data_IF_122314026560
#
_entry.id   IF_122314026560
#
_cell.length_a   1.000
_cell.length_b   1.000
_cell.length_c   1.000
_cell.angle_alpha   90.00
_cell.angle_beta   90.00
_cell.angle_gamma   90.00
#
_symmetry.space_group_name_H-M   'P 1'
#
loop_
_entity.id
_entity.type
_entity.pdbx_description
1 polymer ?
#
# COMPACT_ATOMS: atom_id res chain seq x y z
N UNK A 1 -29.45 -66.96 -1.73
CA UNK A 1 -28.23 -66.47 -1.22
C UNK A 1 -27.65 -65.83 -2.02
N UNK A 2 -27.77 -64.41 -2.60
CA UNK A 2 -27.57 -63.47 -3.31
C UNK A 2 -26.22 -62.79 -2.94
N UNK A 3 -24.87 -63.42 -2.77
CA UNK A 3 -24.00 -62.09 -2.72
C UNK A 3 -23.91 -61.25 -3.49
N UNK A 4 -23.81 -60.14 -3.18
CA UNK A 4 -23.89 -58.66 -3.69
C UNK A 4 -22.66 -58.33 -3.50
N UNK A 5 -21.64 -58.30 -4.44
CA UNK A 5 -20.68 -57.27 -5.12
C UNK A 5 -20.25 -56.45 -4.89
N UNK A 6 -20.11 -55.79 -3.98
CA UNK A 6 -19.80 -54.39 -4.06
C UNK A 6 -18.10 -53.89 -4.71
N UNK A 7 -18.35 -53.06 -5.91
CA UNK A 7 -17.33 -52.65 -6.95
C UNK A 7 -16.61 -51.58 -5.98
N UNK A 8 -15.34 -52.03 -5.91
CA UNK A 8 -14.11 -50.85 -5.16
C UNK A 8 -14.75 -48.97 -5.77
N UNK A 9 -14.60 -48.24 -4.80
CA UNK A 9 -14.29 -47.07 -5.57
C UNK A 9 -12.94 -46.54 -6.11
N UNK A 10 -13.80 -45.70 -7.27
CA UNK A 10 -12.67 -45.43 -8.19
C UNK A 10 -11.48 -44.52 -7.44
N UNK A 11 -10.08 -45.13 -7.36
CA UNK A 11 -9.06 -44.35 -6.84
C UNK A 11 -8.67 -42.88 -7.37
N UNK A 12 -9.13 -41.83 -7.20
CA UNK A 12 -9.08 -40.52 -7.60
C UNK A 12 -7.30 -40.84 -8.15
N UNK A 13 -7.37 -40.09 -9.04
CA UNK A 13 -6.15 -40.09 -10.16
C UNK A 13 -5.98 -39.09 -9.01
N UNK A 14 -3.93 -39.79 -9.05
CA UNK A 14 -3.08 -38.76 -8.37
C UNK A 14 -2.99 -37.28 -8.71
N UNK A 15 -2.98 -36.04 -8.57
CA UNK A 15 -2.70 -35.19 -8.99
C UNK A 15 -0.91 -35.01 -9.52
N UNK A 16 -0.85 -34.89 -10.87
CA UNK A 16 0.74 -34.31 -11.15
C UNK A 16 1.68 -33.82 -10.20
N UNK A 17 2.80 -34.38 -9.37
CA UNK A 17 3.46 -33.64 -8.68
C UNK A 17 3.93 -31.76 -9.31
N UNK A 18 3.59 -31.52 -8.84
CA UNK A 18 4.24 -30.06 -9.52
C UNK A 18 5.79 -29.96 -9.51
N UNK A 19 6.12 -29.19 -10.44
CA UNK A 19 7.31 -29.07 -10.86
C UNK A 19 7.43 -27.60 -10.29
N UNK A 20 9.32 -27.68 -10.18
CA UNK A 20 9.72 -25.96 -10.37
C UNK A 20 9.33 -25.21 -10.89
N UNK A 21 9.40 -25.48 -12.01
CA UNK A 21 9.12 -24.69 -13.29
C UNK A 21 7.72 -24.37 -13.22
N UNK A 22 6.59 -25.30 -12.79
CA UNK A 22 5.15 -24.79 -12.73
C UNK A 22 4.94 -23.68 -11.75
N UNK A 23 5.64 -23.97 -10.83
CA UNK A 23 5.74 -22.94 -9.38
C UNK A 23 6.23 -21.52 -10.12
N UNK A 24 7.64 -21.77 -10.43
CA UNK A 24 8.36 -20.41 -11.04
C UNK A 24 7.18 -19.56 -12.02
N UNK A 25 6.41 -20.19 -13.05
CA UNK A 25 5.53 -19.64 -14.17
C UNK A 25 4.17 -19.13 -12.87
N UNK A 26 3.73 -19.36 -12.14
CA UNK A 26 2.95 -19.05 -11.11
C UNK A 26 3.00 -17.84 -10.08
N UNK A 27 4.49 -17.53 -10.16
CA UNK A 27 4.93 -16.37 -9.28
C UNK A 27 4.88 -15.09 -9.83
N UNK A 28 3.76 -14.43 -9.08
CA UNK A 28 3.28 -13.05 -9.24
C UNK A 28 3.88 -12.29 -7.81
N UNK A 29 4.73 -11.11 -8.56
CA UNK A 29 5.00 -10.09 -7.17
C UNK A 29 3.86 -9.15 -6.83
N UNK A 30 3.28 -9.03 -5.62
CA UNK A 30 2.50 -8.05 -5.09
C UNK A 30 2.79 -6.79 -5.16
N UNK A 31 1.32 -5.96 -6.05
CA UNK A 31 1.25 -5.04 -6.26
C UNK A 31 0.62 -3.94 -5.44
N UNK A 32 0.77 -2.46 -5.09
CA UNK A 32 0.12 -1.24 -4.27
C UNK A 32 -0.16 -0.55 -4.96
N UNK A 33 -1.30 -0.13 -5.01
CA UNK A 33 -1.51 1.60 -5.64
C UNK A 33 -1.40 2.60 -4.08
N UNK A 34 -0.96 3.06 -4.07
CA UNK A 34 -0.31 4.33 -3.22
C UNK A 34 -0.90 5.48 -3.46
N UNK A 35 -1.89 6.31 -3.09
CA UNK A 35 -2.51 7.63 -3.43
C UNK A 35 -1.60 8.46 -2.41
N UNK A 36 -1.52 9.96 -3.30
CA UNK A 36 -0.70 11.32 -2.59
C UNK A 36 -1.52 12.24 -3.05
N UNK A 37 -2.10 13.47 -2.52
CA UNK A 37 -2.04 14.22 -3.01
C UNK A 37 -0.82 15.54 -3.24
N UNK A 38 -0.89 15.98 -4.13
CA UNK A 38 0.46 17.19 -4.26
C UNK A 38 0.44 18.40 -3.99
N UNK A 39 -1.26 18.72 -3.25
CA UNK A 39 -1.50 20.27 -3.22
C UNK A 39 -1.78 19.94 -1.50
N UNK A 40 -0.53 20.23 -1.09
CA UNK A 40 -0.33 20.18 0.48
C UNK A 40 -1.01 21.36 1.29
N UNK A 41 -0.85 22.33 0.59
CA UNK A 41 -1.50 23.55 0.74
C UNK A 41 -3.63 23.22 1.06
N UNK A 42 -3.87 22.85 0.49
CA UNK A 42 -5.06 22.52 -0.14
C UNK A 42 -5.58 21.36 1.08
N UNK A 43 -4.39 20.24 1.72
CA UNK A 43 -4.63 19.63 2.71
C UNK A 43 -4.83 20.15 3.78
N UNK A 44 -3.84 21.06 4.26
CA UNK A 44 -3.64 21.52 5.55
C UNK A 44 -4.82 23.13 5.30
N UNK A 45 -5.25 23.54 4.47
CA UNK A 45 -6.72 24.57 4.76
C UNK A 45 -7.72 23.95 4.60
N UNK A 46 -8.05 22.23 4.36
CA UNK A 46 -9.70 21.43 4.78
C UNK A 46 -9.55 20.97 5.88
N UNK A 47 -8.20 21.33 6.41
CA UNK A 47 -8.26 20.50 8.05
C UNK A 47 -8.49 21.79 8.90
N UNK A 48 -8.41 22.91 8.58
CA UNK A 48 -8.40 24.41 9.24
C UNK A 48 -10.08 24.81 8.73
N UNK A 49 -10.69 24.02 7.90
CA UNK A 49 -11.97 24.40 7.34
C UNK A 49 -13.04 23.57 7.88
N UNK A 50 -12.44 22.34 8.26
CA UNK A 50 -12.91 21.06 8.56
C UNK A 50 -13.43 21.76 10.52
N UNK A 51 -12.44 22.41 11.15
CA UNK A 51 -12.47 22.65 12.40
C UNK A 51 -13.20 23.95 12.67
N UNK A 52 -13.46 24.66 11.54
CA UNK A 52 -14.47 26.11 11.34
C UNK A 52 -15.75 25.39 11.27
N UNK A 53 -15.76 24.33 10.44
CA UNK A 53 -17.04 23.99 9.69
C UNK A 53 -17.96 23.44 11.32
N UNK A 54 -16.89 22.57 12.51
CA UNK A 54 -17.36 22.07 13.68
C UNK A 54 -17.70 23.40 14.32
N UNK A 55 -16.98 24.84 13.98
CA UNK A 55 -17.85 25.60 15.04
C UNK A 55 -18.85 26.55 15.12
N UNK A 56 -18.90 26.66 13.24
CA UNK A 56 -20.16 26.94 12.29
C UNK A 56 -21.00 26.76 12.94
N UNK A 57 -21.24 25.30 13.08
CA UNK A 57 -22.73 24.20 13.28
C UNK A 57 -23.26 24.53 14.75
N UNK A 58 -21.92 24.69 15.38
CA UNK A 58 -22.54 24.77 16.81
C UNK A 58 -22.87 26.50 17.26
N UNK A 59 -22.37 27.11 16.13
CA UNK A 59 -22.80 28.25 16.50
C UNK A 59 -24.40 28.48 15.82
N UNK A 60 -24.30 28.30 14.73
CA UNK A 60 -26.07 27.87 13.70
C UNK A 60 -27.05 27.25 14.98
N UNK A 61 -26.66 26.24 15.37
CA UNK A 61 -27.36 25.84 16.33
C UNK A 61 -27.90 26.55 18.01
N UNK A 62 -27.26 27.40 17.96
CA UNK A 62 -27.74 28.24 18.96
C UNK A 62 -28.27 30.25 18.29
N UNK A 63 -28.14 30.33 17.01
CA UNK A 63 -28.41 31.76 16.95
C UNK A 63 -29.37 31.69 15.45
N UNK A 64 -29.68 30.27 14.86
CA UNK A 64 -30.69 30.41 13.84
C UNK A 64 -30.14 30.49 12.32
N UNK A 65 -28.76 30.67 12.56
CA UNK A 65 -27.89 31.06 11.54
C UNK A 65 -27.79 30.03 10.52
N UNK A 66 -27.00 30.71 9.12
CA UNK A 66 -26.64 29.65 7.90
C UNK A 66 -25.40 29.67 7.52
N UNK A 67 -24.51 29.75 8.77
CA UNK A 67 -22.87 30.32 8.38
C UNK A 67 -22.14 28.75 7.94
N UNK A 68 -22.31 27.81 8.66
CA UNK A 68 -22.56 26.36 7.96
C UNK A 68 -22.33 25.75 6.98
N UNK A 69 -23.30 26.51 6.44
CA UNK A 69 -23.67 26.13 5.07
C UNK A 69 -22.56 26.72 3.82
N UNK A 70 -22.30 28.14 3.96
CA UNK A 70 -20.98 28.75 3.42
C UNK A 70 -19.45 27.98 3.72
N UNK A 71 -19.34 27.34 4.71
CA UNK A 71 -18.25 27.23 4.90
C UNK A 71 -17.64 25.79 4.17
N UNK A 72 -18.91 24.78 5.00
CA UNK A 72 -19.20 23.74 3.83
C UNK A 72 -19.29 23.62 2.30
N UNK A 73 -19.80 24.56 1.85
CA UNK A 73 -19.48 25.12 0.27
C UNK A 73 -18.07 25.38 -0.20
N UNK A 74 -17.50 25.75 0.52
CA UNK A 74 -15.80 26.30 0.28
C UNK A 74 -14.69 25.00 0.49
N UNK A 75 -15.30 24.07 1.54
CA UNK A 75 -15.03 23.07 2.12
C UNK A 75 -14.79 22.31 1.10
N UNK A 76 -16.10 21.50 0.26
CA UNK A 76 -15.95 20.77 -0.74
C UNK A 76 -15.52 21.24 -1.85
N UNK A 77 -15.36 22.84 -1.93
CA UNK A 77 -14.73 23.29 -3.21
C UNK A 77 -13.25 22.56 -3.19
N UNK A 78 -12.33 22.88 -1.78
CA UNK A 78 -11.18 22.81 -1.34
C UNK A 78 -10.76 21.53 -1.43
N UNK A 79 -11.82 20.38 -0.96
CA UNK A 79 -11.99 18.78 -1.49
C UNK A 79 -12.02 18.23 -2.73
N UNK A 80 -12.83 18.67 -3.74
CA UNK A 80 -12.32 18.44 -5.05
C UNK A 80 -10.78 19.08 -5.37
N UNK A 81 -10.49 20.09 -5.10
CA UNK A 81 -9.21 20.54 -5.90
C UNK A 81 -8.14 20.03 -5.09
N UNK A 82 -8.33 19.06 -4.04
CA UNK A 82 -7.15 18.28 -3.20
C UNK A 82 -7.21 17.41 -3.94
N UNK A 83 -8.50 16.96 -4.03
CA UNK A 83 -8.65 15.53 -5.44
C UNK A 83 -8.09 15.51 -6.69
N UNK A 84 -8.20 16.55 -7.18
CA UNK A 84 -7.54 17.09 -8.45
C UNK A 84 -6.17 16.61 -8.89
N UNK A 85 -5.45 17.07 -7.26
CA UNK A 85 -3.98 17.09 -7.31
C UNK A 85 -3.69 15.85 -6.96
N UNK A 86 -4.55 14.72 -7.06
CA UNK A 86 -4.42 13.23 -6.51
C UNK A 86 -3.70 12.53 -7.78
N UNK A 87 -2.57 11.98 -7.17
CA UNK A 87 -1.82 10.93 -8.18
C UNK A 87 -1.49 9.70 -7.72
N UNK A 88 -1.75 8.76 -8.70
CA UNK A 88 -1.73 7.45 -7.71
C UNK A 88 -0.58 6.92 -8.15
N UNK A 89 0.64 6.07 -7.37
CA UNK A 89 1.62 5.46 -7.59
C UNK A 89 1.42 4.12 -7.53
N UNK A 90 1.63 2.90 -8.25
CA UNK A 90 1.87 1.75 -8.30
C UNK A 90 3.09 1.13 -8.37
N UNK A 91 3.04 0.71 -6.98
CA UNK A 91 4.46 0.38 -6.72
C UNK A 91 4.49 -1.62 -6.68
N UNK A 92 5.91 -2.28 -7.53
CA UNK A 92 5.51 -3.50 -7.15
C UNK A 92 6.79 -4.24 -6.83
N UNK A 93 6.41 -4.99 -5.59
CA UNK A 93 7.74 -5.91 -5.03
C UNK A 93 8.93 -6.10 -5.76
N UNK A 94 10.19 -5.94 -5.68
CA UNK A 94 11.30 -6.61 -6.25
C UNK A 94 11.56 -7.75 -5.88
N UNK A 95 12.36 -8.67 -6.92
CA UNK A 95 13.11 -9.79 -6.46
C UNK A 95 13.69 -9.80 -4.89
N UNK A 96 13.70 -11.14 -4.01
CA UNK A 96 14.72 -11.17 -3.35
C UNK A 96 15.81 -10.81 -3.60
N UNK A 97 16.79 -11.24 -4.67
CA UNK A 97 18.06 -10.98 -5.04
C UNK A 97 18.12 -9.94 -5.20
N UNK A 98 17.26 -8.93 -6.12
CA UNK A 98 16.94 -7.10 -6.32
C UNK A 98 17.30 -7.00 -4.99
N UNK A 99 16.72 -6.99 -4.02
CA UNK A 99 16.10 -6.52 -2.73
C UNK A 99 18.04 -6.69 -2.18
N UNK A 100 18.53 -7.69 -1.85
CA UNK A 100 19.38 -7.85 -1.52
C UNK A 100 20.79 -7.28 -1.98
N UNK A 101 21.06 -7.17 -3.75
CA UNK A 101 21.39 -6.30 -4.21
C UNK A 101 21.91 -4.77 -3.58
N UNK A 102 20.29 -3.90 -3.77
CA UNK A 102 20.55 -2.60 -3.20
C UNK A 102 20.32 -2.45 -1.91
N UNK A 103 19.89 -3.18 -1.01
CA UNK A 103 20.66 -3.23 0.49
C UNK A 103 21.94 -2.89 0.44
N UNK A 104 22.95 -4.03 -0.63
CA UNK A 104 24.07 -4.30 -0.14
C UNK A 104 24.91 -2.61 -0.79
N UNK A 105 24.26 -1.95 -1.55
CA UNK A 105 24.53 -0.91 -2.01
C UNK A 105 24.17 0.30 -1.22
N UNK A 106 23.53 0.10 -0.53
CA UNK A 106 23.52 1.30 0.49
C UNK A 106 23.62 0.72 1.87
N UNK A 107 24.59 0.69 2.22
CA UNK A 107 25.74 0.03 3.38
C UNK A 107 25.36 1.56 4.38
N UNK A 108 24.98 1.32 5.66
CA UNK A 108 24.87 1.58 6.89
C UNK A 108 25.96 2.99 6.94
N UNK A 109 25.76 3.83 7.54
CA UNK A 109 27.27 5.18 7.87
C UNK A 109 27.41 5.06 9.00
N UNK A 110 28.64 5.41 9.13
CA UNK A 110 29.57 5.08 10.30
C UNK A 110 29.09 5.95 11.71
N UNK A 111 28.44 7.06 11.78
CA UNK A 111 28.03 7.73 12.31
C UNK A 111 26.42 7.06 12.90
N UNK A 112 25.88 6.49 11.48
CA UNK A 112 24.43 5.86 12.01
C UNK A 112 24.72 4.30 12.66
N UNK A 113 25.93 3.90 12.63
CA UNK A 113 26.28 2.34 13.17
C UNK A 113 26.19 2.97 15.00
N UNK A 114 27.08 4.12 15.28
CA UNK A 114 28.05 4.43 16.33
C UNK A 114 26.67 4.79 17.21
N UNK A 115 25.62 5.94 16.72
CA UNK A 115 24.15 5.95 17.13
C UNK A 115 23.50 5.12 17.57
N UNK A 116 23.04 3.97 16.67
CA UNK A 116 22.69 2.74 17.09
C UNK A 116 23.09 2.27 18.38
N UNK A 117 24.78 2.17 18.12
CA UNK A 117 25.41 1.43 19.96
C UNK A 117 25.34 2.20 20.74
N UNK A 118 25.19 3.77 20.91
CA UNK A 118 24.65 4.89 21.87
C UNK A 118 23.82 4.98 22.51
N UNK A 119 22.52 4.08 21.94
CA UNK A 119 21.20 3.92 22.01
C UNK A 119 20.95 2.79 22.74
N UNK A 120 21.37 2.05 22.72
CA UNK A 120 21.81 0.53 23.62
C UNK A 120 21.10 -0.67 22.41
N UNK A 121 21.39 -0.37 21.01
CA UNK A 121 20.91 -1.17 20.36
C UNK A 121 21.75 -2.55 20.00
N UNK A 122 21.64 -3.49 20.24
CA UNK A 122 22.61 -5.36 19.94
C UNK A 122 22.68 -4.90 18.59
N UNK A 123 22.05 -4.65 17.89
CA UNK A 123 22.02 -4.59 16.12
C UNK A 123 22.30 -3.76 15.38
N UNK A 124 23.37 -3.74 14.26
CA UNK A 124 23.39 -2.72 13.49
C UNK A 124 22.71 -2.67 12.62
N UNK A 125 22.17 -1.32 12.10
CA UNK A 125 21.53 -0.79 11.05
C UNK A 125 21.45 -1.58 10.02
N UNK A 126 20.56 -2.17 9.32
CA UNK A 126 20.57 -3.07 8.69
C UNK A 126 21.10 -2.18 6.49
N UNK A 127 21.15 -0.79 6.76
CA UNK A 127 20.94 -0.07 5.48
C UNK A 127 21.28 1.17 5.74
N UNK A 128 21.72 1.82 5.06
CA UNK A 128 21.67 3.76 5.10
C UNK A 128 20.14 4.04 4.70
N UNK A 129 19.18 4.33 5.91
CA UNK A 129 18.39 5.05 5.51
C UNK A 129 17.76 5.94 4.26
N UNK A 130 18.64 6.82 4.87
CA UNK A 130 18.47 8.51 3.48
C UNK A 130 18.66 7.85 2.09
N UNK A 131 19.70 6.98 1.60
CA UNK A 131 19.98 6.64 0.05
C UNK A 131 19.32 5.30 0.03
N UNK A 132 18.79 4.38 0.85
CA UNK A 132 17.83 3.03 0.43
C UNK A 132 17.05 3.33 0.30
N UNK A 133 16.04 4.06 0.83
CA UNK A 133 14.62 4.83 0.73
C UNK A 133 14.09 5.20 -0.29
N UNK A 134 14.97 6.23 -1.08
CA UNK A 134 14.43 6.85 -2.50
C UNK A 134 14.94 5.43 -3.74
N UNK A 135 15.98 5.06 -3.45
CA UNK A 135 16.29 3.50 -4.14
C UNK A 135 15.03 2.33 -4.52
N UNK A 136 15.21 2.39 -3.21
CA UNK A 136 14.14 1.18 -3.17
C UNK A 136 12.50 1.65 -3.89
N UNK A 137 12.25 2.82 -3.52
CA UNK A 137 11.07 3.13 -3.78
C UNK A 137 11.21 3.24 -5.63
N UNK A 138 11.97 3.72 -6.13
CA UNK A 138 12.49 4.02 -7.35
C UNK A 138 12.11 2.53 -8.39
N UNK A 139 13.05 1.49 -7.19
CA UNK A 139 13.16 0.13 -7.98
C UNK A 139 12.09 -0.36 -8.06
N UNK A 140 11.11 -0.03 -7.31
CA UNK A 140 9.63 -0.82 -6.74
C UNK A 140 8.59 -0.02 -7.68
N UNK A 141 8.72 1.40 -8.34
CA UNK A 141 7.61 2.34 -8.94
C UNK A 141 7.69 1.63 -10.71
N UNK A 142 6.13 1.30 -10.51
CA UNK A 142 5.80 0.81 -11.74
C UNK A 142 5.17 1.87 -13.02
N UNK A 143 4.07 2.43 -12.14
CA UNK A 143 3.70 3.95 -12.76
C UNK A 143 3.81 4.69 -11.70
N UNK A 144 3.49 6.22 -11.88
CA UNK A 144 4.46 6.77 -13.03
C UNK A 144 5.67 6.17 -13.26
N UNK A 145 6.23 5.95 -14.31
CA UNK A 145 7.40 6.11 -14.35
C UNK A 145 8.29 6.58 -14.59
N UNK A 146 9.50 7.09 -13.51
CA UNK A 146 10.10 8.20 -14.23
C UNK A 146 11.36 7.71 -15.46
N UNK A 147 11.40 8.99 -16.62
CA UNK A 147 12.35 8.84 -17.35
C UNK A 147 13.94 8.58 -16.99
N UNK A 148 14.62 8.17 -15.92
CA UNK A 148 15.69 8.01 -15.75
C UNK A 148 15.78 8.46 -14.25
N UNK A 149 16.56 8.17 -13.34
CA UNK A 149 17.37 8.56 -11.85
C UNK A 149 17.27 9.62 -11.30
N UNK A 150 17.99 10.76 -12.06
CA UNK A 150 17.50 11.78 -11.92
C UNK A 150 16.44 12.80 -11.42
N UNK A 151 15.83 12.44 -12.31
CA UNK A 151 13.98 12.80 -12.39
C UNK A 151 13.65 12.54 -11.19
N UNK A 152 13.92 10.65 -10.94
CA UNK A 152 12.86 10.38 -9.81
C UNK A 152 13.97 11.33 -8.73
N UNK A 153 15.30 11.21 -8.39
CA UNK A 153 16.00 12.55 -7.72
C UNK A 153 15.17 13.72 -7.43
N UNK A 154 14.97 14.43 -8.10
CA UNK A 154 14.47 16.00 -7.74
C UNK A 154 12.51 15.88 -7.37
N UNK A 155 12.39 14.68 -7.96
CA UNK A 155 10.84 14.37 -7.51
C UNK A 155 10.90 13.82 -6.21
N UNK A 156 11.53 13.15 -5.49
CA UNK A 156 11.82 12.76 -4.35
C UNK A 156 12.53 14.04 -3.42
N UNK A 157 13.21 14.71 -3.55
CA UNK A 157 13.72 15.76 -3.02
C UNK A 157 12.67 17.31 -2.52
N UNK A 158 11.36 16.66 -3.40
CA UNK A 158 10.49 18.05 -3.16
C UNK A 158 9.00 17.74 -3.01
N UNK A 159 8.92 16.35 -2.44
CA UNK A 159 8.15 15.73 -1.22
C UNK A 159 8.00 16.04 -0.05
N UNK A 160 7.99 16.77 0.74
CA UNK A 160 7.25 16.29 2.41
C UNK A 160 7.87 15.04 3.11
N UNK A 161 8.07 15.25 4.14
CA UNK A 161 8.49 14.06 5.27
C UNK A 161 7.45 12.96 5.01
N UNK A 162 5.67 13.54 4.81
CA UNK A 162 4.78 13.17 5.53
C UNK A 162 4.34 11.61 3.55
N UNK A 163 4.94 12.99 2.77
CA UNK A 163 4.89 12.47 1.36
C UNK A 163 5.71 11.16 1.24
N UNK A 164 6.66 11.47 1.70
CA UNK A 164 8.08 10.61 1.84
C UNK A 164 7.65 8.87 2.55
N UNK A 165 7.22 9.32 3.76
CA UNK A 165 7.23 8.70 4.99
C UNK A 165 5.61 7.55 4.32
N UNK A 166 4.97 8.16 3.48
CA UNK A 166 3.75 7.34 2.61
C UNK A 166 4.32 6.23 1.61
N UNK A 167 5.39 6.90 1.03
CA UNK A 167 5.93 5.79 -0.23
C UNK A 167 6.75 4.99 0.45
N UNK A 168 7.67 4.89 1.17
CA UNK A 168 8.09 4.71 1.97
C UNK A 168 8.03 3.35 3.09
N UNK A 169 6.89 3.52 3.41
CA UNK A 169 6.30 2.53 4.24
C UNK A 169 5.71 1.78 3.28
N UNK A 170 5.19 2.19 2.03
CA UNK A 170 4.38 1.50 0.96
C UNK A 170 5.28 0.23 0.54
N UNK A 171 6.42 0.91 0.17
CA UNK A 171 7.16 -0.03 -0.37
C UNK A 171 8.13 -1.16 0.27
N UNK A 172 8.28 -0.75 1.67
CA UNK A 172 8.64 -1.94 2.51
C UNK A 172 7.39 -2.63 2.97
N UNK A 173 6.65 -1.91 2.89
CA UNK A 173 4.90 -3.21 3.20
C UNK A 173 5.23 -4.14 2.30
N UNK A 174 5.35 -3.43 1.03
CA UNK A 174 4.75 -4.60 -0.07
C UNK A 174 5.97 -5.49 -0.54
N UNK A 175 7.45 -5.10 -0.44
CA UNK A 175 8.64 -5.61 -0.31
C UNK A 175 8.70 -7.18 0.68
N UNK A 176 7.82 -7.33 1.58
CA UNK A 176 7.64 -8.53 2.86
C UNK A 176 6.15 -8.96 2.87
N UNK A 177 5.43 -8.45 1.67
CA UNK A 177 3.83 -8.82 2.13
C UNK A 177 3.68 -10.32 1.43
N UNK A 178 3.31 -11.07 2.10
CA UNK A 178 2.98 -12.51 1.38
C UNK A 178 1.39 -12.98 0.98
N UNK A 179 0.99 -13.31 -0.25
CA UNK A 179 0.11 -13.64 -0.69
C UNK A 179 -0.33 -14.74 0.12
N UNK A 180 -1.27 -14.22 1.29
CA UNK A 180 -2.58 -15.27 1.95
C UNK A 180 -4.21 -15.17 1.79
N UNK A 181 -4.25 -16.00 0.90
CA UNK A 181 -5.48 -15.87 0.62
C UNK A 181 -6.66 -16.30 2.25
N UNK A 182 -7.02 -15.02 2.07
CA UNK A 182 -8.11 -14.75 3.74
C UNK A 182 -9.45 -16.28 3.43
N UNK A 183 -10.33 -16.58 4.66
CA UNK A 183 -11.22 -17.07 4.37
C UNK A 183 -12.03 -16.54 3.49
N UNK A 184 -12.92 -17.63 2.43
CA UNK A 184 -13.92 -17.30 1.47
C UNK A 184 -15.08 -16.26 2.15
N UNK A 185 -14.93 -14.86 1.42
CA UNK A 185 -16.36 -14.04 1.46
C UNK A 185 -17.77 -14.41 1.59
N UNK A 186 -18.22 -14.40 3.30
CA UNK A 186 -19.23 -14.88 3.53
C UNK A 186 -20.41 -14.15 2.90
N UNK A 187 -20.02 -12.71 2.92
CA UNK A 187 -20.58 -11.47 1.81
C UNK A 187 -21.10 -12.00 0.58
N UNK A 188 -19.86 -12.37 0.08
CA UNK A 188 -20.54 -12.76 -1.29
C UNK A 188 -20.95 -14.16 -1.54
N UNK A 189 -21.02 -15.22 -0.52
CA UNK A 189 -21.75 -16.22 -0.62
C UNK A 189 -22.78 -16.05 0.01
N UNK A 190 -23.50 -14.85 0.89
CA UNK A 190 -24.68 -14.68 0.59
C UNK A 190 -25.59 -14.14 -0.82
N UNK A 191 -24.69 -12.65 -1.24
CA UNK A 191 -25.17 -12.77 -2.38
C UNK A 191 -25.57 -13.70 -3.26
N UNK A 192 -24.45 -14.78 -3.20
CA UNK A 192 -24.69 -16.22 -5.01
C UNK A 192 -25.71 -16.78 -4.28
N UNK A 193 -26.08 -16.83 -3.09
CA UNK A 193 -27.53 -17.50 -2.60
C UNK A 193 -28.50 -16.98 -2.94
N UNK A 194 -28.57 -15.29 -2.95
CA UNK A 194 -29.61 -14.81 -2.95
C UNK A 194 -30.01 -15.01 -4.43
N UNK A 195 -29.21 -14.92 -5.24
CA UNK A 195 -29.54 -15.79 -6.86
C UNK A 195 -29.83 -16.97 -6.90
N UNK A 196 -29.57 -17.70 -6.21
CA UNK A 196 -29.84 -19.24 -6.38
C UNK A 196 -28.57 -19.98 -6.74
N UNK A 197 -27.46 -19.39 -6.93
CA UNK A 197 -26.21 -20.00 -6.81
C UNK A 197 -25.81 -20.56 -5.75
N UNK A 198 -25.76 -22.48 -5.71
CA UNK A 198 -24.67 -22.81 -4.90
C UNK A 198 -23.59 -22.39 -4.39
N UNK A 199 -22.95 -21.90 -4.04
CA UNK A 199 -21.75 -22.35 -3.70
C UNK A 199 -20.88 -23.40 -2.60
N UNK A 200 -20.02 -24.47 -3.86
CA UNK A 200 -19.21 -25.37 -3.17
C UNK A 200 -17.85 -25.42 -2.20
#
# INVERSE_FOLDING_TARGET
MTTSSRKPPARRAAKPSLTFADIRAKIQRPRRVVDLIMDAAAAAEIEAMEELLARAQRHDEANDADTARDVAVSLQRLEAQAEESRVQFVLEAITHRGYQALRAEHPPTKEQIEQAAARGGRDEPAFDADTFAPALVEAQLVEPKPANSEEFAAFWDELSDGQLARLWGAAIAIQFETGELGPPSQAAADVLRSFGVTTT
#
